data_IF_096321317545
#
_entry.id   IF_096321317545
#
_cell.length_a   1.000
_cell.length_b   1.000
_cell.length_c   1.000
_cell.angle_alpha   90.00
_cell.angle_beta   90.00
_cell.angle_gamma   90.00
#
_symmetry.space_group_name_H-M   'P 1'
#
loop_
_entity.id
_entity.type
_entity.pdbx_description
1 polymer ?
#
# COMPACT_ATOMS: atom_id res chain seq x y z
N UNK A 1 -34.38 0.34 34.20
CA UNK A 1 -35.35 -1.34 34.50
C UNK A 1 -35.70 -1.67 32.74
N UNK A 2 -34.09 -1.88 32.09
CA UNK A 2 -33.98 -3.50 31.64
C UNK A 2 -34.88 -4.31 32.20
N UNK A 3 -35.33 -5.00 30.60
CA UNK A 3 -35.61 -6.16 30.50
C UNK A 3 -36.52 -6.25 29.20
N UNK A 4 -35.83 -6.65 28.37
CA UNK A 4 -35.82 -8.13 27.44
C UNK A 4 -35.52 -8.75 26.31
N UNK A 5 -33.82 -8.66 27.19
CA UNK A 5 -33.23 -10.16 26.28
C UNK A 5 -33.85 -11.16 26.14
N UNK A 6 -34.65 -11.78 25.53
CA UNK A 6 -35.27 -13.37 25.22
C UNK A 6 -34.26 -13.97 24.01
N UNK A 7 -33.77 -14.86 24.44
CA UNK A 7 -33.42 -16.00 23.04
C UNK A 7 -31.61 -16.42 22.52
N UNK A 8 -31.32 -16.43 23.63
CA UNK A 8 -29.68 -16.81 23.38
C UNK A 8 -29.64 -18.24 23.61
N UNK A 9 -30.08 -19.12 22.44
CA UNK A 9 -29.56 -20.70 22.46
C UNK A 9 -28.35 -20.82 22.18
N UNK A 10 -27.73 -21.30 23.27
CA UNK A 10 -26.25 -21.79 22.78
C UNK A 10 -26.39 -23.40 22.61
N UNK A 11 -26.05 -23.45 21.17
CA UNK A 11 -26.02 -24.55 20.79
C UNK A 11 -24.48 -24.99 19.89
N UNK A 12 -23.54 -25.82 20.54
CA UNK A 12 -22.72 -25.67 20.05
C UNK A 12 -21.65 -27.54 19.76
N UNK A 13 -22.33 -27.16 18.18
CA UNK A 13 -21.14 -28.79 17.18
C UNK A 13 -21.89 -28.68 15.88
N UNK A 14 -21.22 -27.80 15.42
CA UNK A 14 -21.26 -27.46 13.72
C UNK A 14 -21.32 -26.53 13.29
N UNK A 15 -21.52 -24.94 14.27
CA UNK A 15 -22.28 -23.94 14.00
C UNK A 15 -21.25 -23.22 12.56
N UNK A 16 -22.16 -23.49 11.64
CA UNK A 16 -22.00 -22.11 10.38
C UNK A 16 -22.47 -21.38 10.99
N UNK A 17 -21.52 -19.73 10.94
CA UNK A 17 -21.95 -18.55 11.89
C UNK A 17 -22.80 -17.66 11.11
N UNK A 18 -23.78 -18.26 12.29
CA UNK A 18 -25.48 -17.33 11.89
C UNK A 18 -25.47 -15.88 11.29
N UNK A 19 -26.31 -15.70 10.45
CA UNK A 19 -26.03 -14.21 9.95
C UNK A 19 -26.94 -13.36 10.99
N UNK A 20 -26.70 -12.43 11.48
CA UNK A 20 -27.56 -11.50 12.16
C UNK A 20 -28.04 -10.47 11.24
N UNK A 21 -29.20 -9.93 11.54
CA UNK A 21 -29.86 -8.73 10.72
C UNK A 21 -30.61 -7.87 12.13
N UNK A 22 -29.90 -6.47 11.77
CA UNK A 22 -29.91 -5.28 12.38
C UNK A 22 -31.05 -4.49 11.97
N UNK A 23 -32.24 -3.83 12.43
CA UNK A 23 -32.83 -2.69 11.94
C UNK A 23 -32.79 -1.35 12.39
N UNK A 24 -32.43 -0.60 11.55
CA UNK A 24 -32.57 0.99 11.52
C UNK A 24 -33.75 1.43 11.79
N UNK A 25 -33.72 2.49 12.31
CA UNK A 25 -35.44 3.52 12.38
C UNK A 25 -36.07 3.91 11.45
N UNK A 26 -34.87 4.23 10.43
CA UNK A 26 -35.72 4.65 8.57
C UNK A 26 -36.16 3.49 8.25
N UNK A 27 -36.07 2.48 9.19
CA UNK A 27 -37.06 1.16 7.74
C UNK A 27 -35.98 0.36 7.16
N UNK A 28 -34.79 1.05 7.10
CA UNK A 28 -33.68 -0.18 6.33
C UNK A 28 -33.06 -1.14 7.60
N UNK A 29 -32.73 -2.01 6.52
CA UNK A 29 -31.73 -3.10 7.77
C UNK A 29 -30.14 -3.73 7.61
N UNK A 30 -29.50 -4.00 8.35
CA UNK A 30 -27.63 -4.56 8.09
C UNK A 30 -27.94 -5.67 8.46
N UNK A 31 -27.59 -6.63 7.20
CA UNK A 31 -26.93 -8.12 7.57
C UNK A 31 -25.43 -8.12 7.88
N UNK A 32 -25.07 -8.70 8.97
CA UNK A 32 -23.72 -9.19 9.26
C UNK A 32 -23.75 -11.03 9.27
N UNK A 33 -22.72 -11.64 8.89
CA UNK A 33 -22.28 -13.04 8.70
C UNK A 33 -22.34 -13.65 7.52
N UNK A 34 -22.48 -15.17 7.64
CA UNK A 34 -22.29 -15.57 6.43
C UNK A 34 -22.91 -15.62 5.02
N UNK A 35 -24.24 -15.74 5.53
CA UNK A 35 -25.30 -14.85 4.19
C UNK A 35 -24.85 -14.02 3.01
N UNK A 36 -24.03 -12.99 4.06
CA UNK A 36 -23.44 -11.63 3.29
C UNK A 36 -22.14 -11.94 2.20
N UNK A 37 -21.78 -13.56 2.26
CA UNK A 37 -20.89 -14.04 1.79
C UNK A 37 -19.73 -13.63 1.93
N UNK A 38 -18.65 -12.94 0.73
CA UNK A 38 -17.51 -12.53 0.94
C UNK A 38 -17.87 -10.82 1.38
N UNK A 39 -18.23 -10.39 1.28
CA UNK A 39 -18.68 -9.16 2.33
C UNK A 39 -18.91 -8.86 3.42
N UNK A 40 -19.16 -10.13 4.78
CA UNK A 40 -19.17 -9.41 5.42
C UNK A 40 -19.99 -8.72 6.17
N UNK A 41 -20.33 -7.76 5.72
CA UNK A 41 -21.40 -6.99 5.82
C UNK A 41 -22.61 -6.45 4.60
N UNK A 42 -23.82 -6.24 4.86
CA UNK A 42 -24.56 -5.77 3.91
C UNK A 42 -25.55 -4.69 4.73
N UNK A 43 -25.14 -3.42 4.18
CA UNK A 43 -26.09 -2.49 4.69
C UNK A 43 -26.78 -1.94 4.10
N UNK A 44 -28.35 -1.06 4.19
CA UNK A 44 -29.25 -0.24 3.34
C UNK A 44 -29.87 -1.29 2.94
N UNK A 45 -30.59 -2.89 3.06
CA UNK A 45 -31.16 -3.42 2.69
C UNK A 45 -32.72 -3.08 2.85
N UNK A 46 -33.41 -2.96 1.66
CA UNK A 46 -34.82 -2.84 2.03
C UNK A 46 -35.04 -0.87 1.26
N UNK A 47 -33.83 -0.24 1.09
CA UNK A 47 -33.66 1.62 0.92
C UNK A 47 -34.38 1.10 -0.32
N UNK A 48 -34.95 2.03 -0.62
CA UNK A 48 -35.77 2.56 -2.34
C UNK A 48 -35.91 4.27 -2.32
N UNK A 49 -34.81 4.66 -1.27
CA UNK A 49 -34.98 6.28 -1.47
C UNK A 49 -33.69 6.74 -2.18
N UNK A 50 -33.75 6.87 -3.19
CA UNK A 50 -32.88 7.68 -4.81
C UNK A 50 -31.67 8.33 -3.61
N UNK A 51 -30.55 8.50 -4.24
CA UNK A 51 -30.29 10.05 -3.56
C UNK A 51 -30.20 11.42 -3.88
N UNK A 52 -30.04 12.00 -3.76
CA UNK A 52 -30.42 13.78 -4.03
C UNK A 52 -29.64 13.71 -5.38
N UNK A 53 -30.31 14.68 -6.31
CA UNK A 53 -29.89 14.77 -7.98
C UNK A 53 -28.67 15.77 -7.72
N UNK A 54 -27.33 14.95 -8.43
CA UNK A 54 -26.23 16.17 -8.42
C UNK A 54 -26.44 17.16 -9.02
N UNK A 55 -25.46 18.51 -8.50
CA UNK A 55 -25.37 19.38 -9.60
C UNK A 55 -25.20 19.68 -11.29
N UNK A 56 -25.80 20.23 -11.85
CA UNK A 56 -25.00 19.97 -13.28
C UNK A 56 -23.33 19.67 -13.75
N UNK A 57 -22.93 19.11 -14.55
CA UNK A 57 -21.46 19.19 -14.49
C UNK A 57 -21.11 19.92 -15.41
N UNK A 58 -19.93 20.37 -14.81
CA UNK A 58 -18.50 21.21 -15.72
C UNK A 58 -18.50 20.35 -16.75
N UNK A 59 -18.30 20.72 -17.91
CA UNK A 59 -18.08 19.82 -18.95
C UNK A 59 -16.71 20.55 -19.82
N UNK A 60 -15.86 20.21 -20.37
CA UNK A 60 -14.58 20.66 -21.23
C UNK A 60 -14.50 19.50 -22.16
N UNK A 61 -14.43 19.86 -23.51
CA UNK A 61 -14.08 19.06 -25.00
C UNK A 61 -12.59 19.23 -25.55
N UNK A 62 -11.69 18.29 -25.97
CA UNK A 62 -10.71 18.66 -26.64
C UNK A 62 -9.98 17.83 -26.85
N UNK A 63 -9.66 17.68 -28.17
CA UNK A 63 -8.79 16.50 -28.12
C UNK A 63 -8.78 15.11 -28.36
N UNK A 64 -10.21 14.67 -28.82
CA UNK A 64 -11.24 13.57 -28.53
C UNK A 64 -11.38 13.11 -27.38
N UNK A 65 -11.35 13.99 -26.46
CA UNK A 65 -11.38 13.70 -24.78
C UNK A 65 -12.42 14.93 -23.91
N UNK A 66 -14.02 14.39 -23.86
CA UNK A 66 -14.38 14.73 -23.17
C UNK A 66 -14.35 15.03 -21.51
N UNK A 67 -14.03 15.51 -20.99
CA UNK A 67 -13.55 15.70 -19.62
C UNK A 67 -14.88 16.48 -18.84
N UNK A 68 -15.76 15.23 -17.78
CA UNK A 68 -16.64 15.57 -17.61
C UNK A 68 -16.54 15.72 -15.60
N UNK A 69 -17.08 16.88 -15.29
CA UNK A 69 -16.73 17.48 -14.25
C UNK A 69 -17.73 17.49 -13.44
N UNK A 70 -17.64 16.84 -11.91
CA UNK A 70 -18.91 17.25 -10.58
C UNK A 70 -18.20 17.94 -9.46
N UNK A 71 -18.71 19.02 -9.41
CA UNK A 71 -18.10 19.79 -8.05
C UNK A 71 -18.41 19.12 -6.71
N UNK A 72 -19.30 17.91 -6.46
CA UNK A 72 -19.39 16.96 -5.08
C UNK A 72 -21.25 17.88 -4.55
N UNK A 73 -21.58 18.68 -5.17
CA UNK A 73 -22.60 19.42 -5.17
C UNK A 73 -23.75 18.92 -5.35
N UNK A 74 -25.13 19.08 -4.74
CA UNK A 74 -26.86 19.12 -5.14
C UNK A 74 -27.53 19.66 -5.48
N UNK A 75 -28.29 19.46 -6.32
CA UNK A 75 -29.35 20.19 -7.11
C UNK A 75 -30.49 20.81 -6.39
N UNK A 76 -31.11 19.52 -5.72
CA UNK A 76 -32.11 19.53 -4.97
C UNK A 76 -32.23 19.20 -3.11
N UNK A 77 -30.82 19.45 -2.77
CA UNK A 77 -30.51 19.35 -0.99
C UNK A 77 -29.51 20.05 -1.12
N UNK A 78 -29.14 20.91 0.06
CA UNK A 78 -27.78 21.50 0.53
C UNK A 78 -27.22 20.48 1.96
N UNK A 79 -27.86 19.75 2.29
CA UNK A 79 -27.51 18.28 3.40
C UNK A 79 -26.36 18.07 2.49
N UNK A 80 -25.59 17.69 4.07
CA UNK A 80 -24.16 16.01 3.53
C UNK A 80 -24.13 15.59 2.93
N UNK A 81 -23.52 14.58 1.45
CA UNK A 81 -23.89 13.37 1.28
C UNK A 81 -24.73 12.46 1.52
N UNK A 82 -25.52 11.57 1.47
CA UNK A 82 -26.08 10.57 1.93
C UNK A 82 -24.99 9.48 2.50
N UNK A 83 -24.90 8.93 3.67
CA UNK A 83 -24.48 7.71 4.27
C UNK A 83 -24.20 6.71 3.37
N UNK A 84 -25.55 6.42 2.35
CA UNK A 84 -25.74 5.67 1.42
C UNK A 84 -25.32 5.25 0.30
N UNK A 85 -24.81 6.83 -0.32
CA UNK A 85 -24.40 7.21 -1.30
C UNK A 85 -23.14 6.08 -1.93
N UNK A 86 -23.28 5.85 -3.23
CA UNK A 86 -22.18 5.30 -3.90
C UNK A 86 -21.11 6.05 -4.75
N UNK A 87 -22.10 6.63 -5.59
CA UNK A 87 -21.27 7.51 -6.73
C UNK A 87 -22.56 8.23 -7.88
N UNK A 88 -21.57 8.98 -8.95
CA UNK A 88 -22.26 9.70 -9.48
C UNK A 88 -22.44 8.31 -11.11
N UNK A 89 -23.38 8.60 -12.15
CA UNK A 89 -23.58 7.79 -13.34
C UNK A 89 -23.11 9.02 -14.25
N UNK A 90 -22.61 8.95 -14.80
CA UNK A 90 -21.76 10.12 -16.37
C UNK A 90 -23.05 9.27 -17.59
N UNK A 91 -23.92 10.08 -18.20
CA UNK A 91 -24.59 9.96 -19.04
C UNK A 91 -23.88 11.31 -20.30
N UNK A 92 -23.80 10.29 -21.18
CA UNK A 92 -23.16 11.53 -22.64
C UNK A 92 -24.27 11.36 -23.90
N UNK A 93 -24.68 11.85 -24.31
CA UNK A 93 -25.43 12.00 -25.53
C UNK A 93 -24.62 12.30 -26.83
N UNK A 94 -24.31 11.64 -27.92
CA UNK A 94 -24.00 12.31 -28.77
C UNK A 94 -25.13 12.24 -30.34
N UNK A 95 -24.78 11.68 -31.16
CA UNK A 95 -25.75 11.48 -32.41
C UNK A 95 -27.07 10.71 -31.47
N UNK A 96 -26.53 9.52 -30.93
CA UNK A 96 -27.84 8.83 -30.45
C UNK A 96 -28.64 8.95 -28.99
N UNK A 97 -28.82 8.25 -28.35
CA UNK A 97 -29.75 8.28 -27.38
C UNK A 97 -28.69 8.41 -26.05
N UNK A 98 -29.02 7.94 -24.96
CA UNK A 98 -27.96 8.61 -23.66
C UNK A 98 -27.65 7.20 -23.16
N UNK A 99 -26.39 7.27 -23.26
CA UNK A 99 -25.59 6.13 -23.05
C UNK A 99 -25.15 5.96 -21.66
N UNK A 100 -24.92 5.46 -20.44
CA UNK A 100 -23.44 5.41 -19.46
C UNK A 100 -22.51 5.07 -19.49
N UNK A 101 -21.57 6.46 -19.56
CA UNK A 101 -20.36 6.02 -19.90
C UNK A 101 -19.26 5.57 -18.94
N UNK A 102 -19.76 6.31 -17.35
CA UNK A 102 -18.54 6.11 -16.24
C UNK A 102 -19.12 6.01 -15.06
N UNK A 103 -18.97 5.39 -13.98
CA UNK A 103 -19.37 5.48 -12.75
C UNK A 103 -18.34 5.84 -11.44
N UNK A 104 -17.04 6.03 -11.96
CA UNK A 104 -15.68 6.09 -11.03
C UNK A 104 -16.23 7.25 -10.11
N UNK A 105 -16.34 8.50 -10.58
CA UNK A 105 -16.72 9.83 -9.70
C UNK A 105 -17.77 9.93 -8.55
N UNK A 106 -16.77 8.83 -7.34
CA UNK A 106 -17.65 8.59 -6.00
C UNK A 106 -17.62 10.10 -5.05
N UNK A 107 -17.07 11.29 -5.40
CA UNK A 107 -16.55 12.46 -4.51
C UNK A 107 -16.13 13.67 -5.78
N UNK A 108 -16.15 14.97 -5.56
CA UNK A 108 -15.88 15.56 -6.46
C UNK A 108 -15.03 16.15 -7.31
N UNK A 109 -14.57 15.63 -8.59
CA UNK A 109 -13.46 15.71 -9.13
C UNK A 109 -14.45 15.52 -10.88
N UNK A 110 -13.05 14.90 -11.78
CA UNK A 110 -13.52 15.01 -13.02
C UNK A 110 -13.12 13.08 -13.59
N UNK A 111 -13.76 13.23 -14.79
CA UNK A 111 -13.78 11.77 -15.28
C UNK A 111 -13.34 11.97 -16.78
N UNK A 112 -11.99 12.05 -17.39
CA UNK A 112 -11.60 11.82 -18.95
C UNK A 112 -13.01 10.75 -19.73
N UNK A 113 -13.13 11.14 -21.04
CA UNK A 113 -14.05 9.95 -21.96
C UNK A 113 -13.81 10.87 -22.89
N UNK A 114 -13.29 9.31 -23.49
CA UNK A 114 -12.83 9.57 -25.34
C UNK A 114 -13.81 9.30 -25.89
N UNK A 115 -13.80 10.31 -27.00
CA UNK A 115 -15.27 10.47 -28.07
C UNK A 115 -14.90 10.86 -29.15
N UNK A 116 -15.35 10.84 -29.77
CA UNK A 116 -15.05 11.26 -31.55
C UNK A 116 -14.95 12.71 -31.31
N UNK A 117 -14.64 14.09 -32.59
CA UNK A 117 -14.84 14.89 -32.22
C UNK A 117 -16.54 15.15 -32.91
N UNK A 118 -17.29 15.95 -32.12
CA UNK A 118 -18.61 16.23 -32.36
C UNK A 118 -19.50 16.90 -31.29
N UNK A 119 -20.35 17.38 -31.24
CA UNK A 119 -21.48 18.22 -29.86
C UNK A 119 -22.34 16.69 -29.44
N UNK A 120 -21.78 16.86 -27.90
CA UNK A 120 -22.21 16.11 -26.60
C UNK A 120 -23.28 16.96 -26.13
N UNK A 121 -24.25 16.43 -25.90
CA UNK A 121 -24.98 16.60 -24.21
C UNK A 121 -24.58 15.42 -22.85
N UNK A 122 -24.24 16.44 -21.72
CA UNK A 122 -24.03 15.45 -20.33
C UNK A 122 -24.35 15.93 -19.45
N UNK A 123 -24.89 14.75 -18.98
CA UNK A 123 -25.44 15.30 -17.80
C UNK A 123 -25.41 13.98 -16.75
N UNK A 124 -25.92 14.26 -15.06
CA UNK A 124 -25.41 13.56 -14.35
C UNK A 124 -26.40 12.41 -13.36
N UNK A 125 -26.64 11.57 -13.20
CA UNK A 125 -27.24 10.63 -11.95
C UNK A 125 -26.62 10.67 -10.66
N UNK A 126 -27.09 10.72 -9.39
CA UNK A 126 -26.07 9.80 -8.32
C UNK A 126 -26.91 8.57 -8.18
N UNK A 127 -26.19 7.44 -7.17
CA UNK A 127 -26.76 6.40 -7.35
C UNK A 127 -26.08 5.58 -5.81
N UNK A 128 -27.21 4.61 -5.02
CA UNK A 128 -26.73 4.50 -3.52
C UNK A 128 -25.87 2.98 -3.86
N UNK A 129 -26.15 3.07 -2.35
CA UNK A 129 -25.52 1.27 -2.03
C UNK A 129 -26.76 0.38 -1.59
N UNK A 130 -28.14 0.63 -1.93
CA UNK A 130 -29.39 -0.04 -1.74
C UNK A 130 -28.80 -1.60 -2.10
N UNK A 131 -29.36 -2.41 -1.20
CA UNK A 131 -29.43 -3.57 -1.19
C UNK A 131 -31.02 -4.64 -1.04
N UNK A 132 -31.50 -5.40 -1.93
CA UNK A 132 -32.73 -6.12 -1.60
C UNK A 132 -32.80 -6.85 -0.47
N UNK A 133 -33.64 -7.73 -0.10
CA UNK A 133 -34.71 -8.72 0.85
C UNK A 133 -33.69 -9.73 0.43
N UNK A 134 -33.25 -10.14 -0.96
CA UNK A 134 -31.87 -11.31 -1.09
C UNK A 134 -30.55 -10.84 -0.90
N UNK A 135 -30.46 -9.74 -0.18
CA UNK A 135 -29.04 -9.36 -0.48
C UNK A 135 -28.09 -9.36 -1.02
N UNK A 136 -28.40 -9.08 -2.33
CA UNK A 136 -28.05 -8.19 -3.69
C UNK A 136 -28.29 -6.91 -3.94
N UNK A 137 -27.26 -6.21 -4.47
CA UNK A 137 -27.30 -4.75 -4.96
C UNK A 137 -28.46 -4.30 -5.49
N UNK A 138 -29.46 -3.55 -5.08
CA UNK A 138 -30.44 -2.83 -5.74
C UNK A 138 -30.27 -1.15 -5.85
N UNK A 139 -29.09 -0.63 -6.48
CA UNK A 139 -28.82 0.85 -6.17
C UNK A 139 -30.19 1.18 -6.39
N UNK A 140 -30.69 2.39 -6.05
CA UNK A 140 -31.20 4.07 -6.51
C UNK A 140 -30.82 4.39 -7.24
N UNK A 141 -31.38 5.12 -8.27
CA UNK A 141 -30.94 6.16 -8.82
C UNK A 141 -31.50 7.47 -9.32
N UNK A 142 -31.21 9.00 -8.96
CA UNK A 142 -31.65 9.71 -9.19
C UNK A 142 -32.39 10.02 -10.13
N UNK A 143 -33.44 11.20 -10.32
CA UNK A 143 -33.73 11.62 -11.50
C UNK A 143 -32.12 12.37 -11.95
N UNK A 144 -31.95 12.98 -13.51
CA UNK A 144 -31.02 13.98 -14.32
C UNK A 144 -30.97 14.91 -13.22
N UNK A 145 -29.87 15.33 -13.36
CA UNK A 145 -29.48 16.60 -13.26
C UNK A 145 -29.42 17.72 -14.54
N UNK A 146 -29.15 18.63 -14.25
CA UNK A 146 -29.27 20.19 -15.71
C UNK A 146 -28.33 19.42 -16.67
N UNK A 147 -28.13 19.33 -17.90
CA UNK A 147 -27.78 18.53 -18.96
C UNK A 147 -26.89 20.45 -19.48
N UNK A 148 -25.56 19.58 -19.43
CA UNK A 148 -24.64 20.45 -20.23
C UNK A 148 -24.47 20.11 -22.22
N UNK A 149 -24.43 21.52 -22.55
CA UNK A 149 -23.83 20.99 -24.21
C UNK A 149 -22.14 21.57 -24.47
N UNK A 150 -21.54 20.32 -25.32
CA UNK A 150 -20.44 20.64 -25.65
C UNK A 150 -19.79 20.10 -26.73
N UNK A 151 -18.95 20.98 -27.12
CA UNK A 151 -18.27 20.42 -28.46
C UNK A 151 -16.90 20.27 -28.50
N UNK A 152 -16.45 18.56 -28.56
CA UNK A 152 -15.54 17.97 -29.11
C UNK A 152 -14.45 18.50 -30.01
N UNK A 153 -13.69 19.41 -29.90
CA UNK A 153 -13.19 19.63 -31.12
C UNK A 153 -11.39 18.74 -31.57
N UNK A 154 -11.31 18.65 -32.96
CA UNK A 154 -10.77 17.83 -33.32
C UNK A 154 -9.65 18.38 -33.42
N UNK A 155 -8.34 18.36 -32.76
CA UNK A 155 -7.07 19.14 -32.83
C UNK A 155 -6.38 18.04 -33.39
N UNK A 156 -5.53 18.74 -34.60
CA UNK A 156 -4.49 17.78 -35.27
C UNK A 156 -2.98 17.50 -34.50
N UNK A 157 -2.87 16.39 -34.10
CA UNK A 157 -1.31 16.33 -33.46
C UNK A 157 -2.14 16.15 -31.87
N UNK A 158 -2.74 16.70 -31.28
CA UNK A 158 -3.06 16.85 -30.25
C UNK A 158 -3.17 15.23 -29.43
N UNK A 159 -3.53 14.22 -30.23
CA UNK A 159 -3.83 12.86 -29.54
C UNK A 159 -2.21 12.23 -29.65
N UNK A 160 -1.64 12.59 -30.64
CA UNK A 160 -0.04 12.19 -30.22
C UNK A 160 0.88 12.76 -29.38
N UNK A 161 0.74 14.48 -29.43
CA UNK A 161 1.34 14.89 -28.18
C UNK A 161 0.87 14.40 -26.87
N UNK A 162 -0.38 14.15 -26.32
CA UNK A 162 -1.29 13.52 -25.16
C UNK A 162 -0.87 12.05 -24.99
N UNK A 163 -0.50 11.07 -26.15
CA UNK A 163 -0.01 9.66 -25.71
C UNK A 163 2.07 9.81 -25.70
N UNK A 164 2.53 10.66 -25.81
CA UNK A 164 3.98 11.41 -25.87
C UNK A 164 4.18 11.76 -24.20
N UNK A 165 3.42 12.59 -23.47
CA UNK A 165 3.18 12.88 -22.38
C UNK A 165 2.96 11.86 -21.54
N UNK A 166 1.94 10.98 -21.86
CA UNK A 166 1.16 9.86 -20.78
C UNK A 166 2.48 9.17 -20.88
N UNK A 167 3.13 8.33 -21.80
CA UNK A 167 4.60 7.49 -21.74
C UNK A 167 5.31 8.41 -20.98
N UNK A 168 5.62 9.41 -21.31
CA UNK A 168 6.81 10.16 -20.59
C UNK A 168 6.02 9.73 -19.03
N UNK A 169 5.01 10.30 -18.50
CA UNK A 169 4.36 10.19 -17.38
C UNK A 169 4.37 8.85 -16.87
N UNK A 170 3.79 7.76 -17.28
CA UNK A 170 4.49 6.37 -17.15
C UNK A 170 5.85 6.22 -17.29
N UNK A 171 6.36 6.64 -17.62
CA UNK A 171 8.02 6.45 -17.29
C UNK A 171 8.82 6.87 -16.23
N UNK A 172 8.54 8.32 -15.55
CA UNK A 172 8.52 8.46 -14.67
C UNK A 172 8.01 8.34 -13.51
N UNK A 173 6.93 7.10 -13.63
CA UNK A 173 5.94 7.18 -12.40
C UNK A 173 6.92 5.28 -11.82
N UNK A 174 6.98 4.95 -13.01
CA UNK A 174 8.25 3.41 -13.17
C UNK A 174 9.05 3.95 -12.48
N UNK A 175 9.93 5.12 -12.55
CA UNK A 175 11.49 5.55 -12.55
C UNK A 175 11.38 5.71 -10.61
N UNK A 176 10.07 6.30 -10.31
CA UNK A 176 9.66 6.78 -8.92
C UNK A 176 9.47 5.52 -8.33
N UNK A 177 9.01 4.73 -8.64
CA UNK A 177 9.00 3.56 -7.95
C UNK A 177 9.70 2.27 -8.04
N UNK A 178 10.98 2.39 -8.59
CA UNK A 178 12.24 1.80 -8.80
C UNK A 178 12.87 2.78 -8.03
N UNK A 179 12.65 3.51 -7.47
CA UNK A 179 13.91 4.64 -6.64
C UNK A 179 13.44 4.66 -5.14
N UNK A 180 11.48 4.19 -5.13
CA UNK A 180 11.39 3.66 -3.56
C UNK A 180 11.46 2.66 -3.14
N UNK A 181 11.92 1.22 -4.43
CA UNK A 181 11.92 0.18 -3.80
C UNK A 181 13.40 0.32 -3.25
N UNK A 182 14.59 0.68 -4.27
CA UNK A 182 15.74 1.17 -3.68
C UNK A 182 16.06 1.93 -2.52
N UNK A 183 15.39 2.52 -1.82
CA UNK A 183 15.11 3.28 -0.65
C UNK A 183 14.59 2.45 0.28
N UNK A 184 13.96 1.12 0.09
CA UNK A 184 13.05 -0.06 0.87
C UNK A 184 14.27 -0.72 1.08
N UNK A 185 15.12 -1.28 0.32
CA UNK A 185 16.22 -1.54 -0.17
C UNK A 185 17.17 -1.98 0.44
N UNK A 186 16.93 -0.07 1.66
CA UNK A 186 17.96 0.27 2.42
C UNK A 186 17.86 -0.68 4.04
N UNK A 187 18.04 -2.36 3.08
CA UNK A 187 18.12 -3.48 4.13
C UNK A 187 19.44 -3.06 5.23
N UNK A 188 19.44 -3.11 6.59
CA UNK A 188 20.54 -2.28 7.37
C UNK A 188 21.01 -4.11 7.98
N UNK A 189 22.65 -3.94 7.43
CA UNK A 189 23.18 -5.53 7.84
C UNK A 189 23.14 -5.30 9.39
N UNK A 190 22.93 -6.40 9.89
CA UNK A 190 23.01 -6.87 11.30
C UNK A 190 24.20 -7.58 11.56
N UNK A 191 25.17 -7.48 12.44
CA UNK A 191 26.45 -8.31 12.61
C UNK A 191 26.29 -8.43 14.09
N UNK A 192 26.51 -9.97 14.24
CA UNK A 192 26.13 -10.68 15.18
C UNK A 192 27.81 -11.43 15.34
N UNK A 193 28.23 -11.28 17.01
CA UNK A 193 29.62 -11.87 17.42
C UNK A 193 29.31 -12.87 18.40
N UNK A 194 29.40 -14.14 18.03
CA UNK A 194 29.52 -15.00 19.38
C UNK A 194 30.84 -15.73 19.58
N UNK A 195 31.21 -15.51 21.21
CA UNK A 195 32.33 -15.67 21.66
C UNK A 195 32.11 -17.31 21.94
N UNK A 196 33.14 -18.12 21.99
CA UNK A 196 32.81 -19.57 21.84
C UNK A 196 33.28 -19.84 23.59
N UNK A 197 33.35 -19.06 24.42
CA UNK A 197 33.60 -18.84 26.05
C UNK A 197 33.15 -17.49 26.57
N UNK A 198 32.47 -17.27 26.24
CA UNK A 198 31.25 -16.18 26.60
C UNK A 198 32.29 -14.91 26.57
N UNK A 199 32.04 -13.64 27.21
CA UNK A 199 32.56 -12.28 26.93
C UNK A 199 33.41 -11.61 27.72
N UNK A 200 33.53 -12.23 28.94
CA UNK A 200 34.58 -11.97 30.13
C UNK A 200 35.88 -13.28 30.37
N UNK A 201 37.12 -12.44 29.87
CA UNK A 201 37.75 -13.51 29.62
C UNK A 201 38.69 -13.35 31.51
N UNK A 202 38.97 -14.35 31.72
CA UNK A 202 39.85 -14.74 33.29
C UNK A 202 41.12 -15.19 32.45
N UNK A 203 42.45 -14.60 32.55
CA UNK A 203 43.56 -15.12 31.68
C UNK A 203 44.30 -16.61 32.35
N UNK A 204 43.88 -17.09 31.74
CA UNK A 204 43.70 -18.65 31.37
C UNK A 204 44.18 -19.05 30.15
N UNK A 205 45.73 -20.18 29.87
CA UNK A 205 46.36 -20.29 28.93
C UNK A 205 45.54 -20.95 28.27
N UNK A 206 43.92 -20.29 27.75
CA UNK A 206 42.92 -21.03 26.81
C UNK A 206 42.63 -19.80 25.83
N UNK A 207 42.28 -20.01 24.58
CA UNK A 207 41.86 -19.77 23.49
C UNK A 207 40.28 -19.23 23.51
N UNK A 208 40.25 -18.32 23.33
CA UNK A 208 38.73 -17.73 22.55
C UNK A 208 38.43 -17.85 20.99
N UNK A 209 37.40 -18.12 20.29
CA UNK A 209 36.92 -17.44 18.78
C UNK A 209 35.92 -17.04 19.66
N UNK A 210 36.57 -15.74 18.45
CA UNK A 210 34.85 -14.88 18.06
C UNK A 210 34.61 -15.54 16.68
N UNK A 211 33.30 -15.63 16.49
CA UNK A 211 32.82 -15.76 14.75
C UNK A 211 31.78 -15.03 15.12
N UNK A 212 31.92 -14.64 13.50
CA UNK A 212 30.67 -13.34 13.01
C UNK A 212 29.60 -14.01 11.95
N UNK A 213 28.54 -13.34 12.54
CA UNK A 213 27.23 -13.55 11.40
C UNK A 213 26.66 -12.15 10.88
N UNK A 214 26.81 -12.16 9.48
CA UNK A 214 25.99 -11.15 8.83
C UNK A 214 24.68 -11.49 8.41
N UNK A 215 24.17 -10.92 8.90
CA UNK A 215 22.25 -11.06 8.71
C UNK A 215 21.73 -9.97 8.22
N UNK A 216 21.69 -10.30 6.27
CA UNK A 216 21.48 -9.04 5.31
C UNK A 216 20.47 -9.96 4.96
N UNK A 217 19.32 -9.02 4.88
CA UNK A 217 17.82 -9.43 4.17
C UNK A 217 17.15 -10.92 4.83
N UNK A 218 17.21 -12.18 4.12
CA UNK A 218 16.85 -13.10 4.01
C UNK A 218 17.92 -14.28 4.18
N UNK A 219 19.18 -13.72 4.34
CA UNK A 219 20.24 -13.86 4.06
C UNK A 219 21.20 -14.03 5.47
N UNK A 220 21.73 -15.38 6.09
CA UNK A 220 22.31 -15.76 7.08
C UNK A 220 24.11 -15.40 6.51
N UNK A 221 24.64 -14.95 6.47
CA UNK A 221 26.25 -15.14 5.64
C UNK A 221 27.25 -15.65 6.73
N UNK A 222 27.84 -16.60 6.53
CA UNK A 222 29.01 -16.60 7.53
C UNK A 222 30.08 -17.17 6.86
N UNK A 223 30.35 -16.91 6.05
CA UNK A 223 31.37 -16.75 4.86
C UNK A 223 31.51 -16.13 3.90
N UNK A 224 33.00 -16.09 3.40
CA UNK A 224 33.54 -14.49 2.39
C UNK A 224 32.88 -14.37 0.86
N UNK A 225 32.55 -16.05 0.53
CA UNK A 225 32.17 -15.79 -0.88
C UNK A 225 30.78 -15.45 -0.60
N UNK A 226 29.61 -15.92 0.11
CA UNK A 226 28.29 -15.57 0.43
C UNK A 226 28.54 -14.04 0.35
N UNK A 227 29.85 -13.37 1.50
CA UNK A 227 29.74 -12.10 1.81
C UNK A 227 30.18 -11.14 0.42
N UNK A 228 31.09 -11.96 -0.72
CA UNK A 228 31.33 -11.31 -1.26
C UNK A 228 30.34 -10.99 -2.98
N UNK A 229 29.35 -11.95 -2.90
CA UNK A 229 28.43 -11.77 -4.00
C UNK A 229 27.20 -11.14 -3.26
N UNK A 230 26.81 -11.36 -1.85
CA UNK A 230 26.01 -9.59 -1.75
C UNK A 230 26.38 -8.46 -1.59
N UNK A 231 28.00 -8.05 -0.88
CA UNK A 231 28.25 -6.68 -1.38
C UNK A 231 29.13 -6.21 -1.48
N UNK A 232 29.66 -6.88 -2.44
CA UNK A 232 30.70 -6.36 -3.80
C UNK A 232 31.91 -7.33 -3.68
N UNK A 233 32.56 -7.41 -4.27
CA UNK A 233 33.97 -8.20 -4.55
C UNK A 233 35.05 -7.65 -3.96
N UNK A 234 35.13 -6.44 -3.21
CA UNK A 234 35.94 -5.92 -2.54
C UNK A 234 35.93 -6.04 -1.42
N UNK A 235 34.38 -6.85 -0.41
CA UNK A 235 33.76 -6.81 0.70
C UNK A 235 34.45 -7.93 1.76
N UNK A 236 34.66 -7.36 3.01
CA UNK A 236 35.52 -7.54 3.91
C UNK A 236 35.30 -7.40 5.39
N UNK A 237 35.65 -8.30 6.75
CA UNK A 237 35.31 -8.03 8.03
C UNK A 237 36.97 -7.52 8.19
N UNK A 238 36.71 -6.24 8.47
CA UNK A 238 37.25 -5.50 9.25
C UNK A 238 37.80 -5.86 10.97
N UNK A 239 38.52 -6.22 11.71
CA UNK A 239 38.94 -6.21 12.86
C UNK A 239 39.74 -5.11 13.50
N UNK A 240 39.54 -4.60 14.66
CA UNK A 240 40.07 -3.44 15.08
C UNK A 240 40.30 -4.02 16.50
N UNK A 241 41.30 -3.40 17.41
CA UNK A 241 41.30 -3.50 18.94
C UNK A 241 41.75 -2.08 19.22
N UNK A 242 41.56 -2.13 20.57
CA UNK A 242 41.55 -0.60 21.31
C UNK A 242 41.95 -1.38 22.92
N UNK A 243 43.28 -0.83 23.55
CA UNK A 243 43.30 -1.12 24.64
C UNK A 243 43.03 -0.19 25.59
N UNK A 244 42.88 -0.03 26.93
CA UNK A 244 42.36 1.09 27.70
C UNK A 244 42.91 2.02 27.47
N UNK A 245 44.08 2.23 27.75
CA UNK A 245 45.03 3.43 27.25
C UNK A 245 45.23 4.00 25.82
N UNK A 246 44.48 3.29 25.28
CA UNK A 246 44.61 3.55 23.84
C UNK A 246 43.61 4.82 23.56
N UNK A 247 43.76 5.73 22.83
CA UNK A 247 43.44 6.98 22.02
C UNK A 247 42.86 6.88 20.97
N UNK A 248 43.04 5.35 20.27
CA UNK A 248 42.66 5.26 18.66
C UNK A 248 42.35 3.72 18.75
N UNK A 249 41.91 3.38 17.60
CA UNK A 249 41.68 1.64 17.25
C UNK A 249 43.03 1.54 16.32
N UNK A 250 43.20 0.30 16.64
CA UNK A 250 44.59 -0.32 15.67
C UNK A 250 43.75 -1.28 15.03
N UNK A 251 44.27 -1.24 13.67
CA UNK A 251 43.51 -2.09 13.01
C UNK A 251 44.06 -3.91 12.74
N UNK A 252 43.30 -4.65 12.93
CA UNK A 252 44.20 -5.99 12.25
C UNK A 252 44.18 -6.19 11.38
N UNK A 253 45.62 -6.65 10.69
CA UNK A 253 45.48 -6.75 9.44
C UNK A 253 44.59 -8.13 8.91
N UNK A 254 44.00 -8.17 7.79
CA UNK A 254 43.17 -9.23 6.62
C UNK A 254 44.54 -10.81 6.68
N UNK A 255 45.47 -10.31 6.64
CA UNK A 255 46.72 -11.40 6.71
C UNK A 255 47.02 -12.19 8.09
N UNK A 256 46.64 -11.18 9.32
CA UNK A 256 46.75 -11.85 10.94
C UNK A 256 46.59 -13.21 10.78
N UNK A 257 47.62 -13.83 11.17
CA UNK A 257 47.42 -15.23 11.34
C UNK A 257 46.31 -16.40 12.43
N UNK A 258 45.87 -15.31 13.06
CA UNK A 258 44.79 -15.06 14.09
C UNK A 258 43.38 -14.76 13.45
N UNK A 259 43.39 -14.74 12.61
CA UNK A 259 42.15 -14.45 11.44
C UNK A 259 41.79 -15.69 10.76
N UNK A 260 40.74 -16.18 10.48
CA UNK A 260 41.00 -17.40 9.53
C UNK A 260 39.39 -17.56 9.17
N UNK A 261 38.48 -18.71 8.39
CA UNK A 261 38.00 -17.84 7.74
C UNK A 261 37.14 -17.09 7.26
N UNK A 262 37.90 -16.53 6.20
CA UNK A 262 38.51 -14.97 5.15
C UNK A 262 37.88 -13.85 6.21
N UNK A 263 38.34 -13.64 7.59
CA UNK A 263 37.73 -12.84 8.55
C UNK A 263 36.70 -13.18 9.44
N UNK A 264 35.96 -14.06 9.41
CA UNK A 264 34.38 -14.90 9.87
C UNK A 264 34.98 -15.22 11.46
N UNK A 265 36.37 -15.93 11.47
CA UNK A 265 36.71 -15.92 12.96
C UNK A 265 37.85 -15.60 13.07
N UNK A 266 37.83 -14.66 15.05
CA UNK A 266 38.97 -14.29 15.34
C UNK A 266 39.70 -15.28 16.65
N UNK A 267 40.60 -15.83 16.76
CA UNK A 267 41.63 -16.47 17.94
C UNK A 267 42.04 -15.33 18.69
N UNK A 268 41.90 -15.80 20.02
CA UNK A 268 42.06 -14.61 20.70
C UNK A 268 42.51 -15.23 21.83
N UNK A 269 43.68 -15.08 22.28
CA UNK A 269 44.81 -15.55 23.10
C UNK A 269 44.94 -14.76 24.58
N UNK A 270 45.63 -14.93 25.84
CA UNK A 270 45.99 -14.69 26.85
C UNK A 270 47.25 -13.57 26.35
N UNK A 271 47.96 -13.65 25.29
CA UNK A 271 48.87 -13.01 24.76
C UNK A 271 48.28 -11.41 23.94
N UNK A 272 47.17 -11.35 23.75
CA UNK A 272 46.21 -10.20 23.07
C UNK A 272 45.51 -9.76 24.08
N UNK A 273 45.54 -10.00 25.62
CA UNK A 273 44.86 -8.79 26.15
C UNK A 273 45.86 -8.94 27.69
N UNK A 274 45.84 -7.67 27.60
CA UNK A 274 46.75 -6.92 28.63
C UNK A 274 45.95 -6.77 29.71
N UNK A 275 45.81 -5.68 30.73
CA UNK A 275 44.46 -5.44 31.47
C UNK A 275 42.92 -5.46 31.41
N UNK A 276 43.07 -4.93 29.58
CA UNK A 276 41.86 -4.80 29.22
C UNK A 276 41.95 -4.53 27.64
N UNK A 277 41.49 -5.26 26.99
CA UNK A 277 41.31 -4.84 25.33
C UNK A 277 39.79 -4.71 24.77
N UNK A 278 39.65 -4.03 23.67
CA UNK A 278 37.98 -3.79 23.46
C UNK A 278 38.69 -4.50 22.12
N UNK A 279 37.49 -5.26 21.28
CA UNK A 279 37.68 -6.06 20.03
C UNK A 279 36.66 -5.02 19.21
N UNK A 280 36.75 -4.51 17.76
CA UNK A 280 35.36 -4.40 17.35
C UNK A 280 35.70 -5.65 15.64
N UNK A 281 34.69 -5.57 14.93
CA UNK A 281 34.43 -6.07 13.60
C UNK A 281 33.36 -4.75 12.93
N UNK A 282 33.86 -4.59 12.01
CA UNK A 282 33.02 -3.54 10.99
C UNK A 282 33.29 -4.54 9.35
N UNK A 283 32.00 -4.41 8.78
CA UNK A 283 31.33 -4.93 7.54
C UNK A 283 32.03 -3.57 6.91
N UNK A 284 32.96 -3.33 5.83
CA UNK A 284 33.49 -2.69 5.06
C UNK A 284 32.59 -3.38 3.37
N UNK A 285 31.70 -2.34 2.89
CA UNK A 285 31.50 -2.68 1.55
C UNK A 285 32.00 -1.45 0.76
N UNK A 286 31.41 -1.89 -0.73
CA UNK A 286 32.00 -1.12 -1.60
C UNK A 286 30.92 0.14 -1.85
#
# INVERSE_FOLDING_TARGET
MISDLKGLAVDKAGASSGTAVFHSEDGTKTAIGEQTGAKGIVPFIGDTTPPPIPSAPACDGSAGVLVVAWDGGWQNSVEATPPDFAGIIVEVKGTGDWAEEDRTLVAAGSVPIAVAPGDYQVRLRSFDNAHDEALEGAPNVSDPSGMVSVAVEDVPGSAQEAQDVAEQAAEDAVKALTQSQTALDGRQAVMHIDSSRGLVFKNSQVSTVLTVTVMYADLIITDIVTLRETFGQSAYLEWQWKRIDDTDWGTISVADSRLSQGGFAFTITSADVDTKTVFQCILQTD
#
